data_IF_814403945221
#
_entry.id   IF_814403945221
#
_cell.length_a   1.000
_cell.length_b   1.000
_cell.length_c   1.000
_cell.angle_alpha   90.00
_cell.angle_beta   90.00
_cell.angle_gamma   90.00
#
_symmetry.space_group_name_H-M   'P 1'
#
loop_
_entity.id
_entity.type
_entity.pdbx_description
1 polymer ?
#
# COMPACT_ATOMS: atom_id res chain seq x y z
N UNK A 1 88.66 20.68 -18.03
CA UNK A 1 87.94 20.77 -16.96
C UNK A 1 85.98 21.32 -17.92
N UNK A 2 85.64 20.39 -18.31
CA UNK A 2 83.71 20.36 -18.20
C UNK A 2 83.65 19.45 -18.78
N UNK A 3 82.94 18.28 -17.93
CA UNK A 3 82.01 17.00 -18.14
C UNK A 3 80.89 17.09 -18.42
N UNK A 4 80.37 16.31 -19.30
CA UNK A 4 79.23 15.47 -19.19
C UNK A 4 77.58 15.88 -19.60
N UNK A 5 77.42 15.79 -20.68
CA UNK A 5 75.90 15.19 -20.92
C UNK A 5 75.09 14.04 -20.04
N UNK A 6 74.47 14.43 -19.50
CA UNK A 6 72.95 13.66 -19.33
C UNK A 6 71.86 13.62 -19.71
N UNK A 7 71.58 12.53 -20.38
CA UNK A 7 70.47 12.39 -21.02
C UNK A 7 69.45 11.73 -20.26
N UNK A 8 68.54 12.33 -20.19
CA UNK A 8 67.62 11.39 -19.12
C UNK A 8 65.68 11.85 -19.67
N UNK A 9 66.02 12.34 -20.77
CA UNK A 9 64.38 12.91 -21.55
C UNK A 9 63.74 11.80 -21.61
N UNK A 10 64.13 10.12 -22.27
CA UNK A 10 62.39 9.32 -22.63
C UNK A 10 61.96 8.66 -22.16
N UNK A 11 62.66 8.13 -20.92
CA UNK A 11 62.38 6.72 -19.87
C UNK A 11 61.48 7.53 -18.44
N UNK A 12 61.43 8.45 -18.32
CA UNK A 12 60.40 9.40 -17.57
C UNK A 12 59.14 9.77 -18.36
N UNK A 13 58.64 10.40 -19.66
CA UNK A 13 57.73 10.33 -20.63
C UNK A 13 57.19 8.81 -21.13
N UNK A 14 57.63 7.87 -20.65
CA UNK A 14 57.01 6.88 -20.96
C UNK A 14 56.72 5.96 -19.50
N UNK A 15 57.03 6.53 -18.58
CA UNK A 15 56.64 6.09 -17.52
C UNK A 15 55.26 6.63 -16.51
N UNK A 16 55.79 7.69 -17.19
CA UNK A 16 54.54 8.96 -16.74
C UNK A 16 52.87 8.59 -17.48
N UNK A 17 53.15 7.97 -18.74
CA UNK A 17 52.05 7.74 -19.69
C UNK A 17 51.81 6.82 -19.53
N UNK A 18 52.26 5.29 -18.68
CA UNK A 18 51.94 4.32 -18.27
C UNK A 18 50.98 4.20 -17.27
N UNK A 19 52.05 5.22 -16.44
CA UNK A 19 50.90 5.46 -14.95
C UNK A 19 49.73 5.79 -15.00
N UNK A 20 49.55 7.39 -16.07
CA UNK A 20 48.20 7.74 -16.45
C UNK A 20 47.38 6.85 -17.22
N UNK A 21 48.14 6.07 -17.77
CA UNK A 21 47.00 4.77 -18.65
C UNK A 21 46.65 4.47 -17.67
N UNK A 22 47.46 3.33 -16.53
CA UNK A 22 46.63 2.60 -15.54
C UNK A 22 45.89 3.22 -14.38
N UNK A 23 45.73 4.23 -14.22
CA UNK A 23 45.42 5.25 -13.18
C UNK A 23 43.79 5.17 -13.50
N UNK A 24 43.72 5.77 -15.62
CA UNK A 24 42.69 6.18 -16.18
C UNK A 24 41.91 4.45 -16.21
N UNK A 25 42.81 3.57 -16.67
CA UNK A 25 41.52 1.83 -16.65
C UNK A 25 41.57 1.62 -15.14
N UNK A 26 41.99 1.78 -13.83
CA UNK A 26 41.51 1.45 -12.78
C UNK A 26 40.30 2.59 -12.44
N UNK A 27 40.20 3.96 -12.74
CA UNK A 27 39.37 4.45 -12.79
C UNK A 27 37.78 4.17 -13.23
N UNK A 28 38.31 3.41 -15.06
CA UNK A 28 36.72 3.42 -15.48
C UNK A 28 36.54 1.72 -15.04
N UNK A 29 37.26 0.75 -14.40
CA UNK A 29 36.96 -0.16 -14.19
C UNK A 29 36.56 -0.25 -12.62
N UNK A 30 36.74 1.17 -11.41
CA UNK A 30 35.69 1.45 -10.59
C UNK A 30 34.35 1.87 -10.85
N UNK A 31 34.21 2.54 -11.77
CA UNK A 31 32.78 3.12 -12.82
C UNK A 31 32.13 2.34 -12.94
N UNK A 32 32.52 1.10 -13.02
CA UNK A 32 31.61 -0.14 -14.31
C UNK A 32 31.05 -0.94 -12.95
N UNK A 33 31.81 -0.88 -11.43
CA UNK A 33 30.86 -2.02 -10.58
C UNK A 33 30.61 -1.59 -9.31
N UNK A 34 29.75 -0.06 -9.80
CA UNK A 34 28.69 0.03 -8.79
C UNK A 34 27.11 -0.74 -9.27
N UNK A 35 26.99 -1.89 -7.82
CA UNK A 35 25.59 -2.51 -8.93
C UNK A 35 24.39 -1.42 -8.77
N UNK A 36 24.03 -1.47 -9.50
CA UNK A 36 22.57 -0.91 -9.85
C UNK A 36 22.24 -1.22 -8.23
N UNK A 37 21.84 -0.32 -7.51
CA UNK A 37 21.10 -1.01 -6.29
C UNK A 37 19.93 -0.30 -6.65
N UNK A 38 19.19 -1.22 -7.07
CA UNK A 38 17.85 -1.71 -7.00
C UNK A 38 16.92 -1.19 -5.76
N UNK A 39 16.22 -0.05 -5.88
CA UNK A 39 15.82 0.19 -4.41
C UNK A 39 14.80 -0.68 -3.86
N UNK A 40 15.44 -1.98 -2.95
CA UNK A 40 14.82 -3.00 -2.30
C UNK A 40 13.10 -2.23 -1.54
N UNK A 41 12.44 -2.47 -2.25
CA UNK A 41 10.89 -1.82 -1.85
C UNK A 41 10.74 -3.25 -0.27
N UNK A 42 10.45 -2.70 0.71
CA UNK A 42 8.99 -3.90 1.66
C UNK A 42 8.18 -3.27 1.34
N UNK A 43 7.08 -4.69 1.29
CA UNK A 43 6.01 -4.50 0.64
C UNK A 43 5.48 -5.26 2.25
N UNK A 44 4.38 -4.33 2.45
CA UNK A 44 2.97 -4.65 3.83
C UNK A 44 2.11 -4.83 3.13
N UNK A 45 0.75 -5.15 4.08
CA UNK A 45 -0.14 -5.49 3.59
C UNK A 45 -1.46 -5.82 4.62
N UNK A 46 -2.59 -5.00 5.09
CA UNK A 46 -3.29 -5.28 5.43
C UNK A 46 -4.96 -5.39 4.96
N UNK A 47 -4.93 -6.89 4.80
CA UNK A 47 -6.52 -6.88 3.60
C UNK A 47 -7.38 -7.47 4.59
N UNK A 48 -8.62 -6.87 4.29
CA UNK A 48 -9.87 -6.71 5.41
C UNK A 48 -10.86 -7.24 4.25
N UNK A 49 -11.57 -8.30 4.56
CA UNK A 49 -13.19 -8.74 4.26
C UNK A 49 -13.83 -8.61 5.14
N UNK A 50 -15.37 -8.23 5.01
CA UNK A 50 -16.37 -8.45 6.23
C UNK A 50 -17.73 -8.34 5.21
N UNK A 51 -18.07 -9.58 5.50
CA UNK A 51 -19.73 -9.88 5.11
C UNK A 51 -20.50 -8.93 5.48
N UNK A 52 -20.56 -9.01 7.07
CA UNK A 52 -21.35 -8.36 7.97
C UNK A 52 -20.97 -7.17 8.46
N UNK A 53 -21.45 -6.55 9.10
CA UNK A 53 -21.38 -5.06 9.34
C UNK A 53 -22.36 -4.39 10.16
N UNK A 54 -22.49 -3.79 11.54
CA UNK A 54 -22.36 -3.09 12.43
C UNK A 54 -22.77 -1.30 12.06
N UNK A 55 -23.60 -0.77 11.72
CA UNK A 55 -23.39 0.84 11.98
C UNK A 55 -23.62 1.61 13.76
N UNK A 56 -23.51 2.81 13.14
CA UNK A 56 -23.31 3.15 14.63
C UNK A 56 -24.90 3.45 15.53
N UNK A 57 -25.81 3.18 14.95
CA UNK A 57 -26.83 2.72 15.99
C UNK A 57 -26.64 1.36 16.91
N UNK A 58 -25.81 0.67 16.27
CA UNK A 58 -25.75 -1.16 16.69
C UNK A 58 -26.88 -2.03 15.72
N UNK A 59 -27.18 -1.39 14.46
CA UNK A 59 -28.31 -1.63 13.36
C UNK A 59 -27.24 -2.66 12.65
N UNK A 60 -27.66 -4.31 12.70
CA UNK A 60 -26.38 -5.39 11.69
C UNK A 60 -27.18 -4.93 10.20
N UNK A 61 -26.14 -4.78 9.19
CA UNK A 61 -26.43 -4.99 8.06
C UNK A 61 -26.73 -6.03 7.63
N UNK A 62 -27.76 -6.28 6.33
CA UNK A 62 -28.13 -7.43 5.53
C UNK A 62 -26.44 -8.10 5.60
N UNK A 63 -25.89 -9.54 5.09
CA UNK A 63 -24.64 -10.06 4.93
C UNK A 63 -24.45 -9.98 2.92
N UNK A 64 -23.26 -9.24 3.34
CA UNK A 64 -22.48 -9.51 1.48
C UNK A 64 -22.15 -11.24 1.38
N UNK A 65 -22.21 -11.34 0.42
CA UNK A 65 -21.61 -12.85 -0.09
C UNK A 65 -20.05 -12.98 -0.12
N UNK A 66 -19.16 -11.95 -0.66
CA UNK A 66 -18.02 -12.45 -1.44
C UNK A 66 -16.80 -11.77 -0.32
N UNK A 67 -17.63 -10.79 0.08
CA UNK A 67 -16.47 -9.83 0.40
C UNK A 67 -14.80 -10.40 1.69
N UNK A 68 -15.41 -11.40 2.33
CA UNK A 68 -14.47 -11.87 2.83
C UNK A 68 -13.77 -12.76 2.06
N UNK A 69 -14.54 -13.42 0.53
CA UNK A 69 -13.29 -14.07 -0.59
C UNK A 69 -12.67 -13.45 -0.84
N UNK A 70 -12.59 -12.16 -1.26
CA UNK A 70 -12.31 -11.31 -1.87
C UNK A 70 -11.07 -10.51 -1.38
N UNK A 71 -11.26 -11.15 -0.21
CA UNK A 71 -9.80 -10.37 0.81
C UNK A 71 -8.74 -11.43 0.50
N UNK A 72 -9.41 -12.75 0.29
CA UNK A 72 -8.06 -13.94 0.02
C UNK A 72 -7.70 -13.86 -1.46
N UNK A 73 -9.00 -13.40 -2.92
CA UNK A 73 -8.42 -12.76 -3.99
C UNK A 73 -7.75 -12.16 -3.65
N UNK A 74 -7.43 -11.14 -3.39
CA UNK A 74 -6.03 -10.38 -3.58
C UNK A 74 -5.07 -10.49 -2.51
N UNK A 75 -5.15 -10.70 -1.64
CA UNK A 75 -3.71 -11.47 -0.67
C UNK A 75 -3.25 -12.18 -2.13
N UNK A 76 -4.06 -13.32 -2.79
CA UNK A 76 -3.76 -14.58 -3.59
C UNK A 76 -2.89 -13.04 -4.96
N UNK A 77 -3.15 -12.66 -5.20
CA UNK A 77 -3.15 -11.47 -6.64
C UNK A 77 -1.78 -10.52 -6.52
N UNK A 78 -1.86 -9.89 -5.13
CA UNK A 78 -0.47 -9.40 -4.49
C UNK A 78 0.87 -10.39 -3.98
N UNK A 79 0.23 -11.66 -3.87
CA UNK A 79 1.68 -12.10 -3.80
C UNK A 79 2.15 -12.79 -5.21
N UNK A 80 1.13 -13.41 -5.89
CA UNK A 80 1.48 -14.19 -7.35
C UNK A 80 2.04 -12.77 -8.10
N UNK A 81 1.64 -11.36 -7.99
CA UNK A 81 2.20 -10.54 -9.46
C UNK A 81 2.84 -9.43 -8.59
N UNK A 82 2.42 -8.66 -7.20
CA UNK A 82 2.89 -7.96 -6.83
C UNK A 82 4.45 -7.91 -5.75
N UNK A 83 4.65 -8.85 -5.73
CA UNK A 83 5.75 -8.84 -4.66
C UNK A 83 5.76 -9.07 -3.16
N UNK A 84 4.35 -9.39 -2.72
CA UNK A 84 4.02 -9.07 -1.20
C UNK A 84 4.44 -10.52 -0.78
N UNK A 85 4.14 -10.28 0.74
CA UNK A 85 4.95 -11.86 1.15
C UNK A 85 2.95 -12.34 1.30
N UNK A 86 3.31 -13.90 1.92
CA UNK A 86 2.40 -14.58 1.68
C UNK A 86 1.66 -14.78 2.75
N UNK A 87 2.37 -14.64 4.32
CA UNK A 87 2.07 -14.89 5.08
C UNK A 87 2.30 -13.77 6.40
N UNK A 88 1.70 -13.81 7.47
CA UNK A 88 2.46 -12.89 8.67
C UNK A 88 3.69 -12.72 8.85
N UNK A 89 4.82 -11.98 9.22
CA UNK A 89 4.33 -11.05 10.06
C UNK A 89 3.90 -9.71 8.47
N UNK A 90 4.73 -9.62 7.56
CA UNK A 90 4.18 -8.67 6.90
C UNK A 90 2.77 -8.35 5.85
N UNK A 91 1.97 -9.38 5.78
CA UNK A 91 0.78 -9.76 5.45
C UNK A 91 0.13 -10.09 6.62
N UNK A 92 -1.34 -9.34 6.54
CA UNK A 92 -2.35 -9.81 7.16
C UNK A 92 -3.78 -9.76 6.76
N UNK A 93 -4.12 -10.68 6.68
CA UNK A 93 -5.53 -11.18 6.31
C UNK A 93 -6.65 -11.06 7.79
N UNK A 94 -7.32 -10.15 7.56
CA UNK A 94 -9.02 -10.34 8.46
C UNK A 94 -10.06 -10.74 7.73
N UNK A 95 -10.78 -11.66 8.13
CA UNK A 95 -11.77 -11.67 7.70
C UNK A 95 -12.93 -11.70 8.94
N UNK A 96 -14.34 -10.73 8.96
CA UNK A 96 -15.31 -10.47 9.82
C UNK A 96 -14.34 -10.23 11.06
N UNK A 97 -13.55 -8.79 11.10
CA UNK A 97 -12.99 -8.33 11.93
C UNK A 97 -13.92 -7.82 12.75
N UNK A 98 -13.33 -7.74 14.25
CA UNK A 98 -14.02 -6.64 15.41
C UNK A 98 -12.85 -5.45 15.10
N UNK A 99 -12.92 -4.16 15.39
CA UNK A 99 -12.82 -3.28 15.27
C UNK A 99 -11.48 -3.03 16.34
N UNK A 100 -11.31 -3.69 16.97
CA UNK A 100 -10.22 -3.71 17.71
C UNK A 100 -8.90 -4.97 17.24
N UNK A 101 -9.38 -5.85 16.63
CA UNK A 101 -8.83 -6.74 15.94
C UNK A 101 -8.27 -6.01 14.79
N UNK A 102 -8.79 -4.72 14.14
CA UNK A 102 -8.05 -3.98 12.92
C UNK A 102 -6.99 -3.47 13.52
N UNK A 103 -7.11 -2.72 14.20
CA UNK A 103 -6.10 -1.66 15.08
C UNK A 103 -5.18 -1.98 15.82
N UNK A 104 -5.47 -3.51 16.27
CA UNK A 104 -3.96 -4.49 16.38
C UNK A 104 -3.47 -5.08 15.38
N UNK A 105 -4.23 -5.14 14.35
CA UNK A 105 -3.49 -5.94 12.97
C UNK A 105 -2.30 -4.51 12.80
N UNK A 106 -2.81 -2.91 12.37
CA UNK A 106 -2.46 -2.08 12.90
C UNK A 106 -0.79 -2.16 13.64
N UNK A 107 -1.13 -2.17 14.80
CA UNK A 107 -0.22 -2.09 15.86
C UNK A 107 1.27 -2.93 15.51
N UNK A 108 0.64 -4.04 15.23
CA UNK A 108 1.50 -5.10 14.52
C UNK A 108 2.67 -5.11 13.30
N UNK A 109 2.22 -4.46 12.29
CA UNK A 109 2.67 -4.08 11.05
C UNK A 109 3.55 -3.28 11.57
N UNK A 110 2.99 -1.96 12.42
CA UNK A 110 4.03 -0.67 12.62
C UNK A 110 4.79 -1.76 13.19
N UNK A 111 4.94 -2.53 14.30
CA UNK A 111 6.22 -3.13 15.15
C UNK A 111 6.89 -4.21 13.98
N UNK A 112 6.48 -4.80 13.27
CA UNK A 112 6.95 -5.33 12.45
C UNK A 112 7.99 -4.45 11.14
N UNK A 113 7.25 -3.09 10.96
CA UNK A 113 8.11 -2.47 9.55
C UNK A 113 9.32 -1.51 10.66
N UNK A 114 9.24 -1.44 11.66
CA UNK A 114 9.96 -0.61 12.88
C UNK A 114 11.23 -1.90 12.92
N UNK A 115 10.78 -3.42 12.82
CA UNK A 115 11.98 -4.47 12.94
C UNK A 115 12.44 -4.46 12.11
N UNK A 116 12.14 -4.34 10.76
CA UNK A 116 12.68 -4.98 9.44
C UNK A 116 13.71 -3.58 9.07
N UNK A 117 13.18 -2.48 9.10
CA UNK A 117 14.03 -1.16 9.32
C UNK A 117 15.39 -1.17 9.95
N UNK A 118 15.62 -1.90 11.48
CA UNK A 118 16.89 -2.14 12.08
C UNK A 118 17.66 -3.25 11.60
N UNK A 119 16.97 -4.14 11.34
CA UNK A 119 17.34 -5.54 11.23
C UNK A 119 18.02 -5.74 9.94
N UNK A 120 17.47 -4.95 8.58
CA UNK A 120 18.25 -4.63 7.53
C UNK A 120 18.43 -3.34 7.25
N UNK A 121 19.63 -2.97 7.68
CA UNK A 121 20.38 -1.30 7.50
C UNK A 121 20.52 -1.25 6.12
N UNK A 122 19.87 -0.29 5.31
CA UNK A 122 19.91 0.38 3.97
C UNK A 122 18.44 1.08 3.92
N UNK A 123 18.69 1.84 2.95
CA UNK A 123 17.23 2.24 2.30
C UNK A 123 16.45 1.47 1.66
N UNK A 124 15.48 0.85 2.64
CA UNK A 124 14.65 0.18 1.90
C UNK A 124 13.40 0.85 1.81
N UNK A 125 12.72 1.71 0.60
CA UNK A 125 11.36 2.01 0.39
C UNK A 125 10.37 1.25 1.44
N UNK A 126 9.35 1.43 2.02
CA UNK A 126 8.36 0.51 2.64
C UNK A 126 6.78 1.09 2.13
N UNK A 127 6.30 0.20 1.16
CA UNK A 127 5.12 0.07 0.36
C UNK A 127 3.88 -0.21 1.75
N UNK A 128 3.06 0.08 2.03
CA UNK A 128 1.83 -0.33 2.19
C UNK A 128 0.87 -0.56 1.67
N UNK A 129 -0.14 -1.73 1.53
CA UNK A 129 -1.19 -1.80 0.97
C UNK A 129 -2.58 -2.01 2.30
N UNK A 130 -3.73 -1.04 2.21
CA UNK A 130 -4.49 -1.51 2.91
C UNK A 130 -5.29 -1.84 2.02
N UNK A 131 -6.24 -2.86 2.01
CA UNK A 131 -7.68 -2.99 1.30
C UNK A 131 -8.57 -3.47 2.20
N UNK A 132 -9.65 -2.96 1.76
CA UNK A 132 -11.11 -3.91 2.40
C UNK A 132 -12.13 -3.38 1.43
N UNK A 133 -12.45 -5.06 1.33
CA UNK A 133 -14.12 -5.33 1.01
C UNK A 133 -15.29 -5.85 1.91
N UNK A 134 -16.09 -4.73 1.65
CA UNK A 134 -17.45 -5.10 3.17
C UNK A 134 -18.40 -3.92 2.65
N UNK A 135 -19.28 -3.51 4.07
CA UNK A 135 -19.96 -2.35 4.04
C UNK A 135 -19.60 -0.62 4.69
N UNK A 136 -19.95 0.18 3.87
CA UNK A 136 -19.23 1.56 4.19
C UNK A 136 -20.22 2.07 4.42
N UNK A 137 -20.50 3.11 5.74
CA UNK A 137 -21.38 3.98 5.38
C UNK A 137 -20.87 5.52 6.68
N UNK A 138 -21.68 6.75 6.03
CA UNK A 138 -21.12 8.22 6.31
C UNK A 138 -19.76 7.98 6.74
N UNK A 139 -18.40 7.36 5.77
CA UNK A 139 -17.43 7.43 6.40
C UNK A 139 -16.47 6.51 7.57
N UNK A 140 -17.49 5.81 7.41
CA UNK A 140 -17.01 4.55 8.06
C UNK A 140 -17.02 3.39 7.50
N UNK A 141 -15.86 2.12 8.13
CA UNK A 141 -15.99 0.71 7.97
C UNK A 141 -16.70 0.28 8.34
N UNK A 142 -17.88 -0.78 8.19
CA UNK A 142 -18.52 -1.27 8.89
C UNK A 142 -17.70 -2.23 9.59
N UNK A 143 -18.00 -3.09 10.40
CA UNK A 143 -16.97 -4.36 10.88
C UNK A 143 -17.86 -5.09 11.74
N UNK A 144 -17.64 -6.18 12.68
CA UNK A 144 -18.47 -7.09 13.35
C UNK A 144 -19.04 -6.58 14.42
N UNK A 145 -18.15 -5.76 15.00
CA UNK A 145 -18.90 -5.25 16.32
C UNK A 145 -19.19 -3.42 16.68
N UNK A 146 -19.18 -3.02 15.45
CA UNK A 146 -19.34 -1.62 15.02
C UNK A 146 -18.50 -1.13 14.57
N UNK A 147 -18.66 0.23 13.83
CA UNK A 147 -18.57 1.07 12.88
C UNK A 147 -16.25 1.56 13.03
N UNK A 148 -15.83 1.77 12.17
CA UNK A 148 -14.40 1.81 12.46
C UNK A 148 -13.87 3.30 11.33
N UNK A 149 -14.17 4.21 12.28
CA UNK A 149 -14.45 5.44 11.38
C UNK A 149 -12.91 5.68 11.00
N UNK A 150 -13.32 6.17 9.27
CA UNK A 150 -11.74 6.32 8.08
C UNK A 150 -11.04 7.08 8.67
N UNK A 151 -11.08 7.96 9.32
CA UNK A 151 -10.17 9.09 9.86
C UNK A 151 -9.29 8.64 11.06
N UNK A 152 -9.96 8.07 12.11
CA UNK A 152 -9.29 6.90 12.74
C UNK A 152 -8.33 5.91 12.04
N UNK A 153 -8.85 5.23 11.22
CA UNK A 153 -8.07 4.68 10.27
C UNK A 153 -7.13 5.38 9.78
N UNK A 154 -7.20 6.02 8.88
CA UNK A 154 -5.81 7.30 8.43
C UNK A 154 -5.23 7.43 9.64
N UNK A 155 -5.74 8.17 10.80
CA UNK A 155 -4.40 8.33 12.11
C UNK A 155 -3.62 6.91 12.70
N UNK A 156 -4.38 5.88 12.20
CA UNK A 156 -3.64 4.98 13.01
C UNK A 156 -2.32 4.24 11.79
N UNK A 157 -2.86 3.99 10.48
CA UNK A 157 -2.21 4.22 9.40
C UNK A 157 -1.09 5.14 9.57
N UNK A 158 -1.25 6.38 9.45
CA UNK A 158 -0.07 7.14 9.64
C UNK A 158 1.00 7.07 10.35
N UNK A 159 1.09 6.24 11.31
CA UNK A 159 1.85 5.85 12.04
C UNK A 159 2.66 4.91 12.04
N UNK A 160 2.66 3.87 10.93
CA UNK A 160 3.28 2.82 10.27
C UNK A 160 4.59 2.98 10.16
N UNK A 161 4.92 4.00 9.76
CA UNK A 161 6.69 4.12 9.31
C UNK A 161 6.43 3.64 7.93
N UNK A 162 5.73 3.97 6.60
CA UNK A 162 5.54 3.35 5.28
C UNK A 162 5.81 4.43 4.69
N UNK A 163 6.98 4.47 3.77
CA UNK A 163 6.98 5.81 2.45
C UNK A 163 5.75 6.16 1.72
N UNK A 164 5.47 4.71 1.00
CA UNK A 164 4.23 4.94 0.65
C UNK A 164 3.16 4.05 1.01
N UNK A 165 1.49 4.92 1.27
CA UNK A 165 0.75 4.26 1.47
C UNK A 165 -0.58 3.65 0.45
N UNK A 166 -1.08 2.90 0.04
CA UNK A 166 -2.09 2.97 -0.94
C UNK A 166 -2.96 2.05 -0.31
N UNK A 167 -4.62 2.80 -0.19
CA UNK A 167 -5.28 2.09 0.44
C UNK A 167 -7.05 2.07 -0.58
N UNK A 168 -7.09 0.59 -0.82
CA UNK A 168 -8.09 0.24 -2.04
C UNK A 168 -9.97 -0.40 -0.94
N UNK A 169 -10.30 0.57 -1.26
CA UNK A 169 -11.81 0.23 -0.74
C UNK A 169 -12.66 0.19 -1.75
N UNK A 170 -13.16 -1.38 -1.36
CA UNK A 170 -14.38 -1.83 -2.21
C UNK A 170 -15.92 -1.73 -1.07
N UNK A 171 -16.61 -0.74 -1.18
CA UNK A 171 -17.37 -0.65 -0.44
C UNK A 171 -18.07 0.74 -0.76
N UNK A 172 -19.71 0.71 -0.90
CA UNK A 172 -20.62 1.50 -1.28
C UNK A 172 -20.52 3.25 -0.92
N UNK A 173 -20.82 3.83 -1.56
CA UNK A 173 -20.03 5.48 -1.47
C UNK A 173 -21.83 6.48 -0.96
N UNK A 174 -21.05 7.74 -0.25
CA UNK A 174 -21.78 9.09 -0.46
C UNK A 174 -22.28 9.89 -1.90
N UNK A 175 -23.81 10.26 -2.52
CA UNK A 175 -23.75 11.37 -2.36
C UNK A 175 -25.50 11.98 -2.39
N UNK A 176 -25.94 12.06 -1.86
CA UNK A 176 -26.85 13.22 -2.92
C UNK A 176 -27.46 14.46 -1.69
N UNK A 177 -27.77 15.23 -1.77
CA UNK A 177 -28.02 16.51 -0.80
C UNK A 177 -29.27 16.36 -1.53
N UNK A 178 -30.32 15.77 -1.66
CA UNK A 178 -31.96 16.72 -1.61
C UNK A 178 -32.88 15.72 -0.69
N UNK A 179 -34.00 16.29 1.00
CA UNK A 179 -34.92 15.49 1.50
C UNK A 179 -36.12 15.16 0.83
N UNK A 180 -36.73 13.97 0.18
CA UNK A 180 -37.57 13.95 -0.30
C UNK A 180 -38.32 12.46 -0.43
N UNK A 181 -38.71 12.33 0.31
CA UNK A 181 -39.80 10.65 0.31
C UNK A 181 -39.78 10.12 -0.57
N UNK A 182 -39.41 8.38 -0.70
CA UNK A 182 -40.40 7.28 -1.85
C UNK A 182 -39.87 6.46 -0.77
N UNK A 183 -40.21 5.30 -0.47
CA UNK A 183 -40.29 3.95 -0.43
C UNK A 183 -40.63 3.01 -1.21
N UNK A 184 -40.20 2.70 -1.88
CA UNK A 184 -40.35 1.15 -2.75
C UNK A 184 -39.16 0.38 -2.73
N UNK A 185 -39.17 -0.63 -2.64
CA UNK A 185 -38.44 -1.89 -2.81
C UNK A 185 -36.94 -2.25 -3.32
N UNK A 186 -36.35 -3.16 -2.44
CA UNK A 186 -35.04 -3.87 -2.60
C UNK A 186 -34.00 -3.36 -2.74
N UNK A 187 -33.39 -1.62 -2.18
CA UNK A 187 -32.16 -0.89 -1.73
C UNK A 187 -32.96 0.61 -1.54
N UNK A 188 -32.40 0.56 0.11
CA UNK A 188 -32.67 1.52 0.81
C UNK A 188 -31.53 2.32 0.72
N UNK A 189 -31.47 3.24 0.09
CA UNK A 189 -30.48 4.42 -0.30
C UNK A 189 -29.73 5.25 1.27
N UNK A 190 -29.11 4.58 1.90
CA UNK A 190 -28.20 4.82 2.77
C UNK A 190 -27.20 5.98 2.58
N UNK A 191 -27.15 6.58 3.70
CA UNK A 191 -26.26 8.06 3.80
C UNK A 191 -24.54 7.41 3.70
N UNK A 192 -24.32 7.74 2.24
CA UNK A 192 -23.05 6.79 1.77
C UNK A 192 -21.51 7.63 2.61
N UNK A 193 -20.35 6.91 2.26
CA UNK A 193 -19.35 7.39 2.81
C UNK A 193 -18.27 8.40 1.23
N UNK A 194 -18.44 9.59 2.02
CA UNK A 194 -17.33 10.74 1.10
C UNK A 194 -16.09 10.98 1.75
N UNK A 195 -15.40 10.97 -0.28
CA UNK A 195 -14.06 10.79 -0.06
C UNK A 195 -13.47 11.96 0.57
N UNK A 196 -14.41 12.75 0.52
CA UNK A 196 -13.51 14.60 1.18
C UNK A 196 -13.94 14.32 3.17
N UNK A 197 -14.48 13.09 2.92
CA UNK A 197 -14.48 12.59 4.36
C UNK A 197 -13.68 11.51 4.97
N UNK A 198 -13.39 10.67 4.01
CA UNK A 198 -12.59 9.59 3.61
C UNK A 198 -11.09 10.17 3.78
N UNK A 199 -10.88 10.90 3.00
CA UNK A 199 -9.14 11.32 2.47
C UNK A 199 -8.71 12.49 3.40
N UNK A 200 -8.01 12.60 4.51
CA UNK A 200 -7.89 13.66 5.03
C UNK A 200 -6.88 14.63 4.33
N UNK A 201 -7.62 15.96 4.43
CA UNK A 201 -7.35 17.02 3.83
C UNK A 201 -5.46 17.47 4.05
N UNK A 202 -5.00 16.76 4.53
CA UNK A 202 -3.45 16.50 5.20
C UNK A 202 -2.48 15.21 4.92
N UNK A 203 -3.12 14.45 4.36
CA UNK A 203 -3.12 13.24 4.39
C UNK A 203 -2.15 13.32 2.42
N UNK A 204 -2.45 14.45 1.56
CA UNK A 204 -1.59 14.57 0.58
C UNK A 204 -0.48 15.68 0.64
N UNK A 205 -0.21 15.89 1.93
CA UNK A 205 0.99 17.17 1.84
C UNK A 205 2.34 16.48 2.25
N UNK A 206 2.59 15.43 2.69
CA UNK A 206 4.25 15.24 2.98
C UNK A 206 4.28 13.69 2.90
N UNK A 207 3.43 12.71 2.62
CA UNK A 207 3.25 11.29 2.84
C UNK A 207 2.77 10.88 1.44
N UNK A 208 3.66 10.24 0.55
CA UNK A 208 3.05 9.38 -0.33
C UNK A 208 2.23 8.57 -0.20
N UNK A 209 0.81 8.98 -0.31
CA UNK A 209 -0.73 8.16 -0.08
C UNK A 209 -1.41 8.47 -1.11
N UNK A 210 -1.59 7.29 -1.54
CA UNK A 210 -3.01 6.82 -2.83
C UNK A 210 -4.11 6.14 -2.08
N UNK A 211 -5.52 6.55 -2.77
CA UNK A 211 -6.72 6.00 -2.48
C UNK A 211 -7.84 5.66 -3.55
N UNK A 212 -7.40 4.28 -3.39
CA UNK A 212 -8.21 3.64 -4.52
C UNK A 212 -9.71 3.48 -4.18
N UNK A 213 -10.84 4.11 -4.64
CA UNK A 213 -12.21 3.53 -4.10
C UNK A 213 -13.36 3.14 -4.98
N UNK A 214 -13.99 2.28 -4.86
CA UNK A 214 -15.28 1.48 -5.95
C UNK A 214 -16.08 2.41 -6.63
N UNK A 215 -16.37 3.31 -6.00
CA UNK A 215 -17.23 4.49 -6.60
C UNK A 215 -17.57 5.50 -5.96
N UNK A 216 -18.45 6.58 -6.00
CA UNK A 216 -18.61 7.79 -5.36
C UNK A 216 -19.91 7.39 -4.58
N UNK A 217 -21.15 6.21 -5.19
CA UNK A 217 -22.42 6.23 -5.27
C UNK A 217 -22.75 4.65 -4.40
N UNK A 218 -22.42 3.87 -5.45
CA UNK A 218 -23.00 2.07 -4.55
C UNK A 218 -21.92 1.42 -5.27
N UNK A 219 -20.99 0.70 -4.31
CA UNK A 219 -20.16 -0.18 -5.06
C UNK A 219 -21.38 -1.55 -5.52
N UNK A 220 -20.91 -2.11 -6.50
CA UNK A 220 -22.11 -3.25 -6.84
C UNK A 220 -21.01 -4.47 -6.74
N UNK A 221 -21.96 -5.67 -6.44
CA UNK A 221 -21.62 -6.90 -5.92
C UNK A 221 -22.63 -7.83 -6.71
N UNK A 222 -22.40 -8.61 -7.91
CA UNK A 222 -23.28 -9.96 -8.72
C UNK A 222 -22.90 -11.06 -7.56
N UNK A 223 -23.84 -11.80 -7.40
CA UNK A 223 -24.40 -12.90 -6.46
C UNK A 223 -23.44 -14.35 -6.82
N UNK A 224 -23.09 -14.22 -8.03
CA UNK A 224 -22.55 -15.46 -8.38
C UNK A 224 -21.09 -15.11 -8.42
N UNK A 225 -20.52 -13.59 -8.96
CA UNK A 225 -19.40 -13.10 -9.94
C UNK A 225 -18.09 -12.24 -8.59
N UNK A 226 -18.57 -11.91 -7.55
CA UNK A 226 -18.29 -11.06 -6.59
C UNK A 226 -18.33 -9.25 -7.33
N UNK A 227 -17.53 -8.79 -6.08
CA UNK A 227 -17.60 -7.78 -6.68
C UNK A 227 -16.68 -6.93 -7.74
N UNK A 228 -17.84 -6.37 -8.93
CA UNK A 228 -16.97 -5.75 -9.78
C UNK A 228 -15.79 -4.88 -9.78
N UNK A 229 -15.38 -3.71 -8.89
CA UNK A 229 -14.13 -3.14 -8.25
C UNK A 229 -13.22 -3.82 -7.94
N UNK A 230 -12.95 -5.15 -7.03
CA UNK A 230 -12.42 -6.07 -6.61
C UNK A 230 -11.78 -7.21 -8.19
N UNK A 231 -12.91 -7.91 -8.93
CA UNK A 231 -12.61 -8.59 -9.80
C UNK A 231 -11.30 -7.36 -11.05
N UNK A 232 -11.71 -6.20 -11.31
CA UNK A 232 -11.07 -5.24 -11.98
C UNK A 232 -9.66 -5.26 -11.50
N UNK A 233 -9.83 -4.92 -10.16
CA UNK A 233 -8.32 -4.42 -9.57
C UNK A 233 -7.45 -5.49 -9.76
N UNK A 234 -7.79 -6.88 -9.41
CA UNK A 234 -7.63 -8.06 -9.22
C UNK A 234 -6.68 -8.58 -10.86
N UNK A 235 -7.54 -8.35 -11.56
CA UNK A 235 -6.71 -8.26 -13.18
C UNK A 235 -5.96 -7.20 -13.78
N UNK A 236 -5.99 -5.88 -13.15
CA UNK A 236 -5.15 -4.98 -13.45
C UNK A 236 -4.00 -5.00 -12.47
N UNK A 237 -3.83 -6.32 -11.74
CA UNK A 237 -2.45 -6.50 -10.74
C UNK A 237 -2.03 -7.89 -11.79
N UNK A 238 -2.88 -8.37 -12.73
CA UNK A 238 -1.94 -9.38 -13.75
C UNK A 238 -1.82 -9.73 -14.54
N UNK A 239 -1.45 -8.17 -15.28
CA UNK A 239 -1.25 -7.85 -16.43
C UNK A 239 -0.01 -7.09 -16.45
#
# INVERSE_FOLDING_TARGET
MNDVHSARGPARLVRLVRVLGLVAVALVALGAAAPEARATVMRYALIIGSNVGVDGSGAVKEPLTHAEAEAALVRDALRAHSGFDDRAPRTIVLTRPARGAVLAAVSRLRATIAADRRDFPGHHDVLFLLYYSGHGLDGQLLLADGPLDARELDRALGGLGADLRVNVLDACHAASLDGGRTVAKGVVPDRGFALDRVVPDDALHTDGVVWLAASSGSAFEDPERGGFFTTAFVEALTR
#
